data_IF_828468441870
#
_entry.id   IF_828468441870
#
_cell.length_a   1.000
_cell.length_b   1.000
_cell.length_c   1.000
_cell.angle_alpha   90.00
_cell.angle_beta   90.00
_cell.angle_gamma   90.00
#
_symmetry.space_group_name_H-M   'P 1'
#
loop_
_entity.id
_entity.type
_entity.pdbx_description
1 polymer ?
#
# COMPACT_ATOMS: atom_id res chain seq x y z
N UNK A 1 21.50 3.99 -7.40
CA UNK A 1 21.08 4.62 -6.29
C UNK A 1 19.90 5.15 -6.76
N UNK A 2 19.01 4.25 -5.94
CA UNK A 2 17.59 5.20 -6.02
C UNK A 2 17.15 6.33 -4.84
N UNK A 3 16.68 7.43 -6.01
CA UNK A 3 15.87 8.94 -5.34
C UNK A 3 15.52 8.41 -3.72
N UNK A 4 14.86 7.20 -3.30
CA UNK A 4 14.77 6.75 -2.38
C UNK A 4 15.40 7.50 -1.26
N UNK A 5 17.08 7.23 -1.35
CA UNK A 5 17.79 7.12 -0.05
C UNK A 5 18.11 9.03 -0.66
N UNK A 6 17.80 9.47 -1.06
CA UNK A 6 18.06 10.99 -1.51
C UNK A 6 17.06 11.71 -0.99
N UNK A 7 15.65 11.40 -1.04
CA UNK A 7 14.81 11.89 0.40
C UNK A 7 15.11 11.97 1.51
N UNK A 8 15.54 11.11 2.24
CA UNK A 8 15.85 10.83 3.34
C UNK A 8 17.46 12.32 3.78
N UNK A 9 18.21 12.52 2.54
CA UNK A 9 19.65 13.07 3.01
C UNK A 9 19.41 14.24 2.83
N UNK A 10 18.66 15.45 2.29
CA UNK A 10 18.99 16.64 1.55
C UNK A 10 17.89 17.31 2.51
N UNK A 11 18.58 18.27 3.09
CA UNK A 11 18.14 19.75 3.43
C UNK A 11 19.67 20.65 2.79
N UNK A 12 19.49 21.79 1.95
CA UNK A 12 20.26 22.76 1.30
C UNK A 12 20.52 22.51 0.15
N UNK A 13 20.14 23.49 -1.04
CA UNK A 13 20.72 24.54 -1.29
C UNK A 13 20.27 24.72 -2.72
N UNK A 14 19.86 26.16 -2.62
CA UNK A 14 18.71 27.08 -3.43
C UNK A 14 19.81 27.47 -4.45
N UNK A 15 19.82 27.34 -5.98
CA UNK A 15 20.19 27.90 -7.22
C UNK A 15 19.08 27.94 -8.13
N UNK A 16 18.96 29.40 -8.77
CA UNK A 16 18.09 29.70 -9.59
C UNK A 16 18.80 30.13 -10.93
N UNK A 17 18.38 29.05 -12.03
CA UNK A 17 18.38 29.33 -13.42
C UNK A 17 17.48 28.41 -14.15
N UNK A 18 16.97 29.23 -14.67
CA UNK A 18 15.94 28.72 -15.96
C UNK A 18 16.86 27.64 -17.39
N UNK A 19 15.70 26.88 -17.54
CA UNK A 19 15.13 25.74 -17.28
C UNK A 19 15.18 25.15 -19.00
N UNK A 20 15.71 24.52 -19.73
CA UNK A 20 14.70 23.02 -20.31
C UNK A 20 13.77 21.90 -18.99
N UNK A 21 12.99 22.08 -19.15
CA UNK A 21 12.25 20.81 -18.60
C UNK A 21 12.56 19.36 -19.53
N UNK A 22 13.73 18.83 -19.11
CA UNK A 22 13.89 17.63 -19.02
C UNK A 22 13.06 16.87 -18.62
N UNK A 23 12.10 16.23 -19.20
CA UNK A 23 10.86 15.19 -18.65
C UNK A 23 12.19 14.27 -18.16
N UNK A 24 12.22 14.26 -16.77
CA UNK A 24 12.52 13.04 -15.91
C UNK A 24 11.88 11.82 -15.70
N UNK A 25 12.21 10.78 -16.81
CA UNK A 25 11.15 9.66 -16.33
C UNK A 25 11.44 8.72 -15.38
N UNK A 26 10.86 9.32 -14.45
CA UNK A 26 10.84 8.69 -12.83
C UNK A 26 10.67 6.85 -13.52
N UNK A 27 11.79 6.38 -12.29
CA UNK A 27 11.66 4.59 -11.68
C UNK A 27 10.29 4.56 -11.12
N UNK A 28 10.26 2.93 -11.81
CA UNK A 28 8.23 2.51 -11.39
C UNK A 28 8.50 3.54 -9.82
N UNK A 29 9.15 2.69 -8.92
CA UNK A 29 9.14 2.98 -7.25
C UNK A 29 8.62 4.75 -7.24
N UNK A 30 9.75 5.50 -7.69
CA UNK A 30 9.53 7.09 -7.65
C UNK A 30 8.21 7.44 -8.05
N UNK A 31 7.67 7.13 -9.52
CA UNK A 31 6.73 7.29 -9.96
C UNK A 31 5.38 6.99 -8.91
N UNK A 32 5.44 5.62 -8.60
CA UNK A 32 4.75 5.33 -7.17
C UNK A 32 4.63 6.20 -6.42
N UNK A 33 5.38 6.28 -5.48
CA UNK A 33 5.42 6.99 -4.20
C UNK A 33 4.80 8.15 -4.50
N UNK A 34 5.11 9.03 -5.31
CA UNK A 34 4.60 10.21 -5.50
C UNK A 34 3.87 10.33 -5.71
N UNK A 35 2.75 9.53 -6.55
CA UNK A 35 1.34 9.77 -6.56
C UNK A 35 0.64 9.16 -4.96
N UNK A 36 1.15 7.79 -4.56
CA UNK A 36 0.68 7.44 -3.42
C UNK A 36 0.84 8.75 -2.68
N UNK A 37 1.86 9.07 -2.02
CA UNK A 37 1.61 10.79 -1.30
C UNK A 37 0.93 11.50 -1.11
N UNK A 38 0.87 11.82 -2.61
CA UNK A 38 -0.18 13.14 -3.29
C UNK A 38 -1.62 12.61 -3.42
N UNK A 39 -1.90 11.65 -2.96
CA UNK A 39 -3.43 11.30 -2.48
C UNK A 39 -3.75 10.97 -1.13
N UNK A 40 -2.96 11.33 -0.12
CA UNK A 40 -2.89 10.86 0.95
C UNK A 40 -2.04 9.77 1.67
N UNK A 41 -1.68 9.27 0.81
CA UNK A 41 -0.78 8.07 1.66
C UNK A 41 0.35 7.45 2.19
N UNK A 42 0.01 6.98 3.42
CA UNK A 42 1.42 7.03 4.83
C UNK A 42 2.53 5.96 4.09
N UNK A 43 3.53 6.45 3.61
CA UNK A 43 4.74 5.35 2.77
C UNK A 43 5.52 5.28 3.79
N UNK A 44 5.82 4.04 3.97
CA UNK A 44 7.51 3.87 5.06
C UNK A 44 8.08 2.66 4.62
N UNK A 45 9.47 2.92 4.29
CA UNK A 45 10.29 2.05 3.19
C UNK A 45 11.30 1.13 4.16
N UNK A 46 11.34 0.38 4.06
CA UNK A 46 11.90 -1.20 4.89
C UNK A 46 13.17 -1.70 4.46
N UNK A 47 14.50 -1.82 4.54
CA UNK A 47 15.45 -2.64 4.47
C UNK A 47 15.35 -3.75 4.72
N UNK A 48 14.65 -4.08 5.76
CA UNK A 48 14.69 -5.01 6.38
C UNK A 48 13.51 -5.66 7.35
N UNK A 49 13.36 -6.71 7.61
CA UNK A 49 12.04 -7.68 8.13
C UNK A 49 12.27 -7.10 9.63
N UNK A 50 13.44 -6.64 10.29
CA UNK A 50 13.22 -5.91 11.88
C UNK A 50 12.56 -4.62 11.49
N UNK A 51 13.35 -3.80 10.13
CA UNK A 51 12.63 -2.51 10.25
C UNK A 51 10.78 -2.15 9.73
N UNK A 52 10.34 -3.53 9.28
CA UNK A 52 9.09 -4.17 8.77
C UNK A 52 8.61 -3.97 10.25
N UNK A 53 8.92 -5.07 11.09
CA UNK A 53 7.83 -5.11 12.58
C UNK A 53 8.53 -3.54 13.32
N UNK A 54 9.55 -2.90 13.28
CA UNK A 54 9.39 -1.94 14.16
C UNK A 54 8.55 -0.67 13.45
N UNK A 55 8.09 -0.27 12.15
CA UNK A 55 7.86 0.11 11.74
C UNK A 55 6.17 0.29 12.18
N UNK A 56 5.70 -0.99 11.91
CA UNK A 56 4.49 -1.76 11.99
C UNK A 56 4.10 -1.37 13.37
N UNK A 57 5.01 -1.90 14.96
CA UNK A 57 4.91 -1.17 15.84
C UNK A 57 4.55 0.31 16.52
N UNK A 58 5.63 0.72 15.46
CA UNK A 58 4.91 2.40 15.30
C UNK A 58 3.96 2.96 14.86
N UNK A 59 3.05 2.32 14.24
CA UNK A 59 1.75 2.46 13.37
C UNK A 59 1.08 2.25 14.85
N UNK A 60 1.22 1.45 15.08
CA UNK A 60 -0.26 0.96 15.94
C UNK A 60 -0.12 1.59 17.45
N UNK A 61 1.13 1.74 17.80
CA UNK A 61 1.32 2.62 18.94
C UNK A 61 0.88 4.41 18.69
N UNK A 62 0.96 4.69 17.33
CA UNK A 62 0.82 6.21 16.91
C UNK A 62 -1.22 5.63 17.19
N UNK A 63 -1.60 5.05 16.39
CA UNK A 63 -2.95 4.79 16.56
C UNK A 63 -3.59 4.15 17.71
N UNK A 64 -3.22 3.84 18.64
CA UNK A 64 -3.42 3.62 20.06
C UNK A 64 -4.29 1.80 19.60
N UNK A 65 -3.95 1.42 18.43
CA UNK A 65 -4.71 0.00 17.77
C UNK A 65 -4.05 -0.94 19.26
N UNK A 66 -4.85 -1.65 19.56
CA UNK A 66 -4.77 -3.22 20.85
C UNK A 66 -5.20 -4.44 19.82
N UNK A 67 -5.99 -4.12 18.74
CA UNK A 67 -6.25 -5.61 17.84
C UNK A 67 -6.16 -5.27 16.85
N UNK A 68 -5.01 -6.22 15.76
CA UNK A 68 -5.44 -6.06 13.97
C UNK A 68 -6.20 -7.39 13.75
N UNK A 69 -6.97 -7.28 12.25
CA UNK A 69 -7.03 -8.33 11.74
C UNK A 69 -6.17 -8.47 11.11
N UNK A 70 -5.91 -9.85 10.95
CA UNK A 70 -4.85 -10.54 9.60
C UNK A 70 -5.59 -11.49 9.26
N UNK A 71 -5.73 -11.95 7.70
CA UNK A 71 -5.74 -13.47 7.55
C UNK A 71 -4.52 -14.03 6.79
N UNK A 72 -3.74 -13.59 6.21
CA UNK A 72 -2.18 -13.53 5.86
C UNK A 72 -1.56 -14.15 6.49
N UNK A 73 -1.08 -15.74 6.82
CA UNK A 73 -0.71 -16.65 7.56
C UNK A 73 0.80 -16.19 7.71
N UNK A 74 1.53 -15.41 6.17
CA UNK A 74 2.72 -14.78 6.47
C UNK A 74 3.09 -14.30 6.74
N UNK A 75 2.10 -12.79 7.19
CA UNK A 75 2.03 -11.69 7.90
C UNK A 75 1.63 -11.63 9.30
N UNK A 76 0.84 -12.94 9.92
CA UNK A 76 1.07 -13.05 11.28
C UNK A 76 2.14 -13.16 12.07
N UNK A 77 3.48 -13.51 11.41
CA UNK A 77 4.77 -14.26 11.82
C UNK A 77 5.15 -12.96 12.31
N UNK A 78 4.88 -11.07 11.47
CA UNK A 78 5.28 -9.98 12.15
C UNK A 78 4.82 -9.54 13.29
N UNK A 79 3.22 -9.76 13.50
CA UNK A 79 2.26 -9.76 14.49
C UNK A 79 2.96 -10.53 15.58
N UNK A 80 3.43 -11.76 15.39
CA UNK A 80 3.75 -12.58 16.65
C UNK A 80 5.28 -11.92 17.37
N UNK A 81 5.74 -11.15 16.61
CA UNK A 81 6.93 -10.08 17.24
C UNK A 81 6.34 -8.48 18.02
N UNK A 82 5.31 -8.64 17.45
CA UNK A 82 4.34 -7.27 18.22
C UNK A 82 3.48 -7.26 19.76
N UNK A 83 3.60 -6.21 19.95
CA UNK A 83 2.93 -6.09 21.19
C UNK A 83 1.32 -6.26 20.98
N UNK A 84 0.72 -6.59 19.81
CA UNK A 84 -0.95 -6.47 19.55
C UNK A 84 -1.16 -7.82 19.35
N UNK A 85 -2.42 -7.76 20.13
CA UNK A 85 -3.53 -9.10 19.47
C UNK A 85 -3.95 -9.05 18.40
N UNK A 86 -4.05 -10.53 18.14
CA UNK A 86 -4.05 -10.94 16.51
C UNK A 86 -5.27 -11.20 16.51
N UNK A 87 -6.43 -10.77 15.37
CA UNK A 87 -7.72 -11.21 15.25
C UNK A 87 -8.06 -12.14 13.99
N UNK A 88 -8.19 -13.21 13.74
CA UNK A 88 -8.42 -13.57 12.49
C UNK A 88 -9.86 -13.40 11.73
N UNK A 89 -10.86 -13.68 12.31
CA UNK A 89 -12.32 -13.02 11.80
C UNK A 89 -12.42 -11.27 11.62
N UNK A 90 -13.27 -11.04 10.75
CA UNK A 90 -13.62 -9.70 9.63
C UNK A 90 -14.20 -8.94 11.17
N UNK A 91 -13.52 -8.08 11.16
CA UNK A 91 -14.30 -6.89 11.96
C UNK A 91 -13.68 -5.47 11.38
N UNK A 92 -15.10 -4.68 10.94
CA UNK A 92 -14.98 -3.66 10.68
C UNK A 92 -14.35 -2.62 11.21
N UNK A 93 -14.30 -2.61 12.43
CA UNK A 93 -13.84 -1.24 13.41
C UNK A 93 -12.18 -1.38 13.49
N UNK A 94 -11.77 -2.56 13.50
CA UNK A 94 -10.20 -3.09 13.90
C UNK A 94 -9.58 -2.79 12.39
N UNK A 95 -8.09 -2.40 12.87
CA UNK A 95 -7.24 -2.12 11.14
C UNK A 95 -7.36 -3.50 10.81
N UNK A 96 -7.03 -3.32 9.23
CA UNK A 96 -6.58 -4.53 8.51
C UNK A 96 -5.08 -4.57 8.03
N UNK A 97 -4.51 -5.66 8.77
CA UNK A 97 -3.13 -5.77 7.87
C UNK A 97 -2.96 -6.93 7.33
N UNK A 98 -2.68 -6.71 5.76
CA UNK A 98 -2.78 -7.55 4.79
C UNK A 98 -1.44 -6.77 3.62
N UNK A 99 -1.70 -8.05 2.83
CA UNK A 99 -0.54 -7.98 1.69
C UNK A 99 -1.61 -6.97 0.20
N UNK A 100 -0.71 -6.94 -0.56
CA UNK A 100 -1.35 -6.69 -1.95
C UNK A 100 -0.96 -7.83 -3.21
N UNK A 101 -1.50 -7.39 -4.45
CA UNK A 101 -0.75 -8.32 -5.37
C UNK A 101 -0.02 -7.10 -5.84
N UNK A 102 -0.23 -5.92 -6.41
CA UNK A 102 0.71 -4.84 -7.45
C UNK A 102 0.54 -3.50 -6.51
N UNK A 103 1.76 -3.09 -6.92
CA UNK A 103 1.64 -1.32 -6.74
C UNK A 103 1.85 -0.67 -8.22
N UNK A 104 0.82 -0.29 -8.60
CA UNK A 104 0.50 0.53 -9.62
C UNK A 104 1.17 2.02 -10.01
N UNK A 105 2.30 1.91 -10.59
CA UNK A 105 3.63 3.31 -10.57
C UNK A 105 2.68 4.39 -11.37
N UNK A 106 1.85 3.92 -12.64
CA UNK A 106 1.41 5.30 -13.50
C UNK A 106 0.35 6.48 -12.38
N UNK A 107 -0.11 5.36 -11.40
CA UNK A 107 -1.58 6.29 -10.38
C UNK A 107 -1.43 6.13 -9.07
N UNK A 108 -0.36 5.29 -8.60
CA UNK A 108 0.15 5.62 -7.41
C UNK A 108 -1.46 4.38 -6.72
N UNK A 109 -1.86 3.18 -7.22
CA UNK A 109 -2.96 2.61 -6.48
C UNK A 109 -2.35 1.57 -6.31
N UNK A 110 -2.94 0.85 -5.22
CA UNK A 110 -2.81 -0.51 -4.75
C UNK A 110 -3.78 -1.62 -5.09
N UNK A 111 -3.57 -2.62 -5.81
CA UNK A 111 -4.11 -3.34 -6.65
C UNK A 111 -4.55 -5.00 -5.16
N UNK A 112 -5.47 -5.19 -5.12
CA UNK A 112 -5.80 -6.30 -4.22
C UNK A 112 -6.75 -7.44 -5.35
N UNK A 113 -7.05 -8.79 -4.70
CA UNK A 113 -7.61 -9.99 -4.42
C UNK A 113 -8.42 -10.79 -3.93
N UNK A 114 -9.08 -11.98 -4.24
CA UNK A 114 -9.00 -12.57 -2.92
C UNK A 114 -8.26 -13.09 -2.54
N UNK A 115 -6.83 -13.35 -3.30
CA UNK A 115 -5.80 -13.82 -2.20
C UNK A 115 -5.59 -13.03 -0.82
N UNK A 116 -5.94 -11.86 -1.14
CA UNK A 116 -5.90 -10.29 0.66
C UNK A 116 -7.01 -10.51 0.91
N UNK A 117 -8.35 -10.32 0.30
CA UNK A 117 -9.27 -10.10 0.57
C UNK A 117 -10.24 -11.12 1.02
N UNK A 118 -10.23 -12.69 0.70
CA UNK A 118 -10.70 -13.53 0.76
C UNK A 118 -12.15 -13.46 -0.22
N UNK A 119 -13.30 -13.90 0.89
CA UNK A 119 -14.34 -13.40 0.40
C UNK A 119 -15.28 -12.12 0.20
N UNK A 120 -14.33 -11.62 0.87
CA UNK A 120 -15.05 -9.82 1.37
C UNK A 120 -14.50 -8.65 0.62
N UNK A 121 -15.40 -8.09 -0.02
CA UNK A 121 -15.05 -7.12 -0.72
C UNK A 121 -14.59 -5.75 -0.10
N UNK A 122 -13.66 -5.15 -1.14
CA UNK A 122 -12.57 -4.19 -0.57
C UNK A 122 -13.47 -2.67 0.30
N UNK A 123 -14.72 -2.48 -0.62
CA UNK A 123 -15.53 -1.61 0.20
C UNK A 123 -16.14 -2.21 1.94
N UNK A 124 -16.54 -3.21 2.05
CA UNK A 124 -17.03 -3.71 3.45
C UNK A 124 -15.81 -4.16 4.28
N UNK A 125 -14.82 -3.81 4.26
CA UNK A 125 -14.07 -3.91 4.76
C UNK A 125 -13.80 -2.54 5.86
N UNK A 126 -13.14 -2.47 6.88
CA UNK A 126 -12.19 -1.44 7.58
C UNK A 126 -12.11 -0.27 6.72
N UNK A 127 -12.11 1.28 7.30
CA UNK A 127 -11.27 2.48 6.54
C UNK A 127 -9.78 2.25 6.86
N UNK A 128 -9.41 1.32 7.60
CA UNK A 128 -7.50 1.03 8.23
C UNK A 128 -7.11 0.28 7.71
N UNK A 129 -6.42 0.93 6.97
CA UNK A 129 -5.20 -0.49 6.87
C UNK A 129 -3.72 -0.29 6.77
N UNK A 130 -3.14 -1.90 6.75
CA UNK A 130 -1.80 -1.44 6.91
C UNK A 130 -1.36 -2.48 5.93
N UNK A 131 -0.15 -1.63 4.99
CA UNK A 131 -0.42 -2.93 3.31
C UNK A 131 0.99 -3.57 3.27
N UNK A 132 1.45 -4.28 4.05
CA UNK A 132 2.84 -4.79 3.44
C UNK A 132 3.13 -5.41 2.32
N UNK A 133 4.08 -4.80 1.25
CA UNK A 133 4.61 -5.15 -0.17
C UNK A 133 6.02 -4.78 -0.08
N UNK A 134 6.57 -5.51 -1.05
CA UNK A 134 7.57 -5.48 -1.69
C UNK A 134 7.75 -4.61 -3.04
N UNK A 135 9.44 -4.88 -3.11
CA UNK A 135 9.41 -3.45 -4.37
C UNK A 135 9.94 -4.88 -5.17
N UNK A 136 9.85 -5.51 -5.59
CA UNK A 136 9.29 -6.87 -6.80
C UNK A 136 7.42 -6.37 -7.26
N UNK A 137 6.97 -5.94 -6.44
CA UNK A 137 5.55 -5.89 -6.87
C UNK A 137 5.44 -4.64 -7.77
N UNK A 138 5.91 -3.91 -7.84
CA UNK A 138 6.05 -2.49 -8.90
C UNK A 138 5.16 -3.08 -10.17
N UNK A 139 4.68 -2.70 -10.77
CA UNK A 139 3.84 -2.63 -12.01
C UNK A 139 3.65 -1.20 -12.55
N UNK A 140 3.87 -1.03 -14.56
CA UNK A 140 3.76 0.23 -14.92
C UNK A 140 2.49 -0.07 -14.69
N UNK A 141 1.41 -0.16 -14.84
CA UNK A 141 -0.01 0.17 -15.29
C UNK A 141 -1.02 -1.16 -14.64
N UNK A 142 -1.88 -0.53 -14.43
CA UNK A 142 -3.24 -1.99 -14.62
C UNK A 142 -3.66 -3.00 -15.29
N UNK A 143 -2.75 -2.62 -16.40
CA UNK A 143 -3.26 -3.36 -17.76
C UNK A 143 -1.98 -4.45 -17.01
N UNK A 144 -0.68 -4.06 -17.11
CA UNK A 144 0.42 -4.87 -16.21
C UNK A 144 0.21 -6.26 -15.21
N UNK A 145 -0.70 -5.31 -14.27
CA UNK A 145 -0.79 -6.17 -12.95
C UNK A 145 -2.08 -6.53 -13.08
N UNK A 146 -2.87 -6.32 -13.51
CA UNK A 146 -4.09 -7.48 -13.99
C UNK A 146 -3.23 -8.81 -15.08
N UNK A 147 -2.41 -8.65 -15.72
CA UNK A 147 -1.71 -9.90 -16.44
C UNK A 147 -1.20 -10.58 -15.47
N UNK A 148 0.04 -9.93 -14.77
CA UNK A 148 0.91 -10.54 -13.50
C UNK A 148 -0.41 -11.40 -12.48
N UNK A 149 -1.45 -10.84 -12.07
CA UNK A 149 -2.55 -12.02 -11.54
C UNK A 149 -2.54 -12.98 -11.92
N UNK A 150 -2.83 -13.23 -13.68
CA UNK A 150 -3.24 -14.18 -14.01
C UNK A 150 -2.10 -15.22 -14.68
N UNK A 151 -0.84 -14.43 -14.63
CA UNK A 151 0.03 -15.28 -15.29
C UNK A 151 0.78 -16.26 -14.06
N UNK A 152 1.00 -15.37 -12.66
CA UNK A 152 1.63 -15.98 -11.57
C UNK A 152 0.68 -16.98 -10.89
N UNK A 153 -0.95 -17.15 -11.40
CA UNK A 153 -1.61 -17.94 -10.51
C UNK A 153 -1.10 -20.04 -10.50
N UNK A 154 -0.68 -19.94 -9.11
CA UNK A 154 0.12 -21.23 -8.98
C UNK A 154 -0.94 -22.82 -9.12
N UNK A 155 -1.95 -22.37 -9.26
CA UNK A 155 -2.92 -23.33 -9.27
C UNK A 155 -4.14 -23.56 -10.31
N UNK A 156 -3.75 -22.95 -10.86
CA UNK A 156 -4.71 -22.59 -12.50
C UNK A 156 -5.62 -22.05 -12.00
N UNK A 157 -6.09 -21.48 -11.00
CA UNK A 157 -7.70 -20.61 -10.38
C UNK A 157 -7.23 -18.66 -10.44
N UNK A 158 -7.63 -18.44 -11.19
CA UNK A 158 -7.29 -16.96 -11.12
C UNK A 158 -7.77 -16.43 -10.41
N UNK A 159 -7.64 -15.78 -8.66
CA UNK A 159 -8.13 -15.10 -8.37
C UNK A 159 -9.02 -13.82 -8.65
N UNK A 160 -10.08 -13.90 -7.31
CA UNK A 160 -11.01 -13.37 -8.01
C UNK A 160 -11.23 -12.05 -7.19
N UNK A 161 -12.48 -11.06 -7.50
CA UNK A 161 -12.49 -10.16 -6.25
C UNK A 161 -11.28 -8.95 -6.54
N UNK A 162 -10.71 -9.00 -7.70
CA UNK A 162 -10.04 -8.04 -8.17
C UNK A 162 -10.09 -6.15 -8.21
N UNK A 163 -9.87 -5.87 -6.93
CA UNK A 163 -9.94 -4.35 -6.33
C UNK A 163 -8.52 -3.66 -6.34
N UNK A 164 -9.06 -1.88 -6.28
CA UNK A 164 -8.07 -0.98 -6.32
C UNK A 164 -8.34 -0.54 -5.48
N UNK A 165 -7.35 -0.03 -4.13
CA UNK A 165 -7.82 1.03 -3.41
C UNK A 165 -7.24 2.48 -3.99
N UNK A 166 -7.42 3.61 -4.43
CA UNK A 166 -6.99 4.97 -5.62
C UNK A 166 -7.04 6.13 -5.00
N UNK A 167 -7.65 6.05 -3.23
CA UNK A 167 -7.32 7.29 -2.47
C UNK A 167 -7.17 6.93 -1.16
N UNK A 168 -6.16 7.84 -0.52
CA UNK A 168 -5.89 7.49 0.61
C UNK A 168 -6.22 8.43 1.87
N UNK A 169 -6.75 9.41 1.48
CA UNK A 169 -7.51 10.60 2.49
C UNK A 169 -8.94 10.66 2.91
N UNK A 170 -9.54 9.77 4.19
CA UNK A 170 -10.76 10.06 4.02
C UNK A 170 -11.37 11.42 4.08
N UNK A 171 -10.93 12.03 4.49
CA UNK A 171 -11.37 13.92 4.77
C UNK A 171 -11.48 14.43 2.84
N UNK A 172 -11.11 13.56 2.09
CA UNK A 172 -11.47 14.56 1.08
C UNK A 172 -12.74 13.83 0.26
N UNK A 173 -13.93 14.93 1.02
CA UNK A 173 -15.22 14.43 0.61
C UNK A 173 -15.07 15.21 -1.22
N UNK A 174 -15.01 14.40 -1.94
CA UNK A 174 -15.56 14.95 -3.63
C UNK A 174 -17.10 14.74 -3.10
N UNK A 175 -17.69 16.68 -3.27
CA UNK A 175 -18.66 17.03 -3.77
C UNK A 175 -19.03 16.35 -4.82
N UNK A 176 -18.78 15.36 -5.48
CA UNK A 176 -19.16 14.94 -6.87
C UNK A 176 -20.34 13.93 -6.07
N UNK A 177 -21.78 14.09 -6.49
CA UNK A 177 -22.93 13.08 -5.80
C UNK A 177 -22.42 11.88 -7.24
N UNK A 178 -21.87 12.22 -8.01
CA UNK A 178 -21.98 10.68 -8.85
C UNK A 178 -21.06 9.95 -8.57
N UNK A 179 -19.76 10.02 -7.19
CA UNK A 179 -19.59 8.36 -7.12
C UNK A 179 -19.65 8.18 -5.38
N UNK A 180 -20.80 8.46 -5.65
CA UNK A 180 -21.70 7.57 -4.02
C UNK A 180 -22.11 6.28 -4.65
N UNK A 181 -20.98 5.48 -4.41
CA UNK A 181 -21.21 3.77 -4.18
C UNK A 181 -19.80 3.37 -4.41
N UNK A 182 -18.97 3.29 -4.96
CA UNK A 182 -17.84 3.17 -5.05
C UNK A 182 -16.42 3.64 -4.60
N UNK A 183 -16.93 4.43 -3.31
CA UNK A 183 -15.37 5.28 -2.95
C UNK A 183 -14.76 3.79 -1.59
N UNK A 184 -13.42 3.30 -2.80
CA UNK A 184 -12.75 2.87 -1.72
C UNK A 184 -11.37 3.29 -1.26
N UNK A 185 -11.81 4.32 -0.45
CA UNK A 185 -10.93 5.57 0.22
C UNK A 185 -10.50 4.56 1.20
N UNK A 186 -9.24 4.49 1.64
CA UNK A 186 -8.79 4.06 3.03
C UNK A 186 -7.81 4.65 3.37
N UNK A 187 -7.75 4.99 4.91
CA UNK A 187 -6.84 5.26 5.45
C UNK A 187 -5.91 4.35 5.59
N UNK A 188 -4.50 4.71 4.50
CA UNK A 188 -3.38 3.18 4.50
C UNK A 188 -1.75 3.69 4.94
N UNK A 189 -1.23 2.81 5.57
CA UNK A 189 -0.19 2.57 5.87
C UNK A 189 0.55 1.88 4.81
N UNK A 190 1.64 1.85 4.02
CA UNK A 190 2.12 1.16 3.12
C UNK A 190 3.66 0.87 3.59
N UNK A 191 3.83 -0.51 4.46
CA UNK A 191 5.32 -0.73 4.85
C UNK A 191 5.81 -1.50 3.04
N UNK A 192 6.71 -0.99 2.60
CA UNK A 192 7.60 -1.54 1.82
C UNK A 192 9.22 -2.15 2.01
N UNK A 193 8.91 -3.19 1.71
CA UNK A 193 10.45 -4.01 1.86
C UNK A 193 10.93 -3.97 0.66
N UNK A 194 12.36 -3.65 0.64
CA UNK A 194 13.75 -3.67 0.04
C UNK A 194 13.78 -5.13 -0.40
N UNK A 195 13.65 -6.13 -1.75
CA UNK A 195 13.58 -7.39 -1.97
C UNK A 195 14.21 -7.65 -3.55
N UNK A 196 14.95 -6.54 -3.62
CA UNK A 196 15.89 -6.35 -5.19
C UNK A 196 17.29 -6.18 -4.88
#
# INVERSE_FOLDING_TARGET
MSFLKKLFKSKESTDENAEKKLEVKLSLDDAFVHHFISKGGKFLYCTSEKEVVNNLDKIIVENNWEIITCFDKTLKNFLKKSSVNLQEEVDTTKPLFTSCEHLISDNGDILFSSNQLSTHKLASLTNDFIVFAKTSQFVKDTGEGLTGIKTNCKDGSIPTNISAVKKYDLKIDDDNFLNYGNNNSKNLYLLLLEDL
#
